data_IF_005197269676
#
_entry.id   IF_005197269676
#
_cell.length_a   1.000
_cell.length_b   1.000
_cell.length_c   1.000
_cell.angle_alpha   90.00
_cell.angle_beta   90.00
_cell.angle_gamma   90.00
#
_symmetry.space_group_name_H-M   'P 1'
#
loop_
_entity.id
_entity.type
_entity.pdbx_description
1 polymer ?
#
# COMPACT_ATOMS: atom_id res chain seq x y z
N UNK A 1 16.13 0.68 12.80
CA UNK A 1 16.63 2.30 12.26
C UNK A 1 16.25 1.70 10.50
N UNK A 2 15.20 2.80 10.35
CA UNK A 2 14.65 2.76 9.11
C UNK A 2 15.82 3.53 7.88
N UNK A 3 17.23 2.81 7.31
CA UNK A 3 17.78 3.59 6.32
C UNK A 3 16.93 4.07 4.88
N UNK A 4 17.01 5.49 5.10
CA UNK A 4 16.43 5.77 3.73
C UNK A 4 18.01 5.97 2.85
N UNK A 5 17.71 5.17 1.57
CA UNK A 5 18.66 5.09 0.45
C UNK A 5 18.29 6.01 -0.38
N UNK A 6 19.54 6.88 -0.93
CA UNK A 6 19.28 7.95 -1.83
C UNK A 6 19.53 7.07 -3.11
N UNK A 7 19.25 7.59 -4.21
CA UNK A 7 19.88 7.30 -5.81
C UNK A 7 19.20 8.32 -6.47
N UNK A 8 20.10 8.30 -7.79
CA UNK A 8 19.97 8.95 -8.65
C UNK A 8 19.75 8.09 -9.91
N UNK A 9 18.59 8.29 -10.97
CA UNK A 9 18.70 7.45 -11.75
C UNK A 9 17.79 8.24 -12.86
N UNK A 10 18.40 8.08 -14.43
CA UNK A 10 18.10 8.69 -15.30
C UNK A 10 16.81 8.10 -15.91
N UNK A 11 15.70 9.38 -16.59
CA UNK A 11 14.72 9.26 -16.81
C UNK A 11 15.12 8.65 -18.22
N UNK A 12 14.43 7.58 -19.07
CA UNK A 12 14.89 6.36 -20.37
C UNK A 12 13.56 6.42 -20.78
N UNK A 13 13.39 6.37 -21.44
CA UNK A 13 12.00 6.04 -22.82
C UNK A 13 11.66 4.79 -23.43
N UNK A 14 10.75 4.36 -22.29
CA UNK A 14 10.64 2.80 -23.40
C UNK A 14 8.94 2.60 -24.22
N UNK A 15 9.80 2.73 -25.31
CA UNK A 15 8.73 2.94 -26.03
C UNK A 15 7.96 4.05 -26.82
N UNK A 16 6.72 4.30 -25.96
CA UNK A 16 6.04 5.84 -26.09
C UNK A 16 6.17 6.22 -24.90
N UNK A 17 6.27 6.14 -23.52
CA UNK A 17 6.84 6.02 -22.59
C UNK A 17 7.72 6.00 -21.63
N UNK A 18 7.93 7.18 -21.18
CA UNK A 18 9.10 7.78 -20.15
C UNK A 18 9.09 6.92 -18.84
N UNK A 19 10.53 6.01 -18.27
CA UNK A 19 10.44 5.42 -16.82
C UNK A 19 12.06 5.71 -15.93
N UNK A 20 11.76 5.04 -15.35
CA UNK A 20 13.06 4.93 -14.67
C UNK A 20 13.10 3.66 -13.99
N UNK A 21 14.62 3.16 -13.84
CA UNK A 21 14.64 1.70 -13.29
C UNK A 21 14.61 1.96 -11.80
N UNK A 22 14.12 0.79 -11.05
CA UNK A 22 14.04 0.92 -9.77
C UNK A 22 14.35 -0.16 -9.14
N UNK A 23 14.63 -0.92 -9.56
CA UNK A 23 15.10 -2.58 -9.25
C UNK A 23 15.28 -2.79 -7.77
N UNK A 24 16.39 -2.20 -7.14
CA UNK A 24 17.23 -1.83 -6.18
C UNK A 24 16.14 -1.51 -4.90
N UNK A 25 15.59 -0.68 -5.28
CA UNK A 25 14.48 0.12 -4.66
C UNK A 25 13.42 -0.60 -4.27
N UNK A 26 13.33 -1.43 -5.19
CA UNK A 26 11.65 -2.42 -5.12
C UNK A 26 11.78 -3.23 -4.43
N UNK A 27 13.03 -3.94 -4.21
CA UNK A 27 12.98 -5.02 -3.53
C UNK A 27 13.50 -5.08 -2.05
N UNK A 28 14.20 -3.85 -1.51
CA UNK A 28 13.98 -3.33 -0.36
C UNK A 28 12.55 -3.08 0.36
N UNK A 29 11.27 -3.22 -0.42
CA UNK A 29 10.29 -2.78 0.14
C UNK A 29 9.28 -4.47 -0.27
N UNK A 30 10.07 -4.84 -0.63
CA UNK A 30 9.62 -6.55 -0.97
C UNK A 30 8.48 -6.26 -2.08
N UNK A 31 8.71 -5.74 -2.98
CA UNK A 31 7.99 -5.87 -4.30
C UNK A 31 8.50 -6.76 -5.31
N UNK A 32 7.77 -7.41 -6.14
CA UNK A 32 8.20 -8.10 -7.17
C UNK A 32 7.07 -8.37 -8.22
N UNK A 33 7.74 -9.02 -9.58
CA UNK A 33 6.82 -8.36 -10.72
C UNK A 33 5.50 -9.21 -10.64
N UNK A 34 4.38 -8.32 -10.68
CA UNK A 34 3.41 -8.41 -10.44
C UNK A 34 2.43 -8.27 -9.59
N UNK A 35 3.23 -7.55 -8.40
CA UNK A 35 3.06 -6.93 -7.33
C UNK A 35 2.27 -4.92 -8.02
N UNK A 36 1.34 -5.15 -7.60
CA UNK A 36 0.63 -3.42 -7.22
C UNK A 36 1.35 -2.44 -6.52
N UNK A 37 1.48 -1.36 -7.03
CA UNK A 37 1.76 0.21 -6.16
C UNK A 37 0.34 1.01 -6.30
N UNK A 38 0.90 1.81 -5.46
CA UNK A 38 -0.28 3.19 -5.36
C UNK A 38 0.87 4.43 -5.61
N UNK A 39 0.56 5.29 -6.68
CA UNK A 39 1.54 6.29 -7.14
C UNK A 39 0.95 7.79 -6.89
N UNK A 40 1.40 8.66 -6.02
CA UNK A 40 0.64 9.72 -5.92
C UNK A 40 1.37 10.59 -6.25
N UNK A 41 1.48 11.72 -7.36
CA UNK A 41 2.16 13.00 -7.54
C UNK A 41 1.74 14.01 -7.04
N UNK A 42 2.63 15.43 -6.34
CA UNK A 42 2.59 16.00 -5.93
C UNK A 42 3.20 17.34 -7.03
N UNK A 43 2.18 17.49 -7.72
CA UNK A 43 2.39 19.14 -8.80
C UNK A 43 3.16 20.21 -8.40
N UNK A 44 2.78 20.60 -7.03
CA UNK A 44 3.26 21.50 -6.10
C UNK A 44 4.19 21.66 -5.61
N UNK A 45 5.25 20.60 -4.90
CA UNK A 45 6.48 20.05 -4.75
C UNK A 45 7.06 19.54 -5.62
N UNK A 46 6.43 18.80 -6.86
CA UNK A 46 7.26 18.07 -7.66
C UNK A 46 7.60 16.69 -7.60
N UNK A 47 6.99 15.99 -6.46
CA UNK A 47 7.69 14.52 -5.45
C UNK A 47 6.30 13.78 -6.09
N UNK A 48 6.65 12.72 -6.70
CA UNK A 48 6.34 11.34 -6.83
C UNK A 48 6.32 10.47 -5.29
N UNK A 49 5.42 9.91 -4.81
CA UNK A 49 5.87 8.95 -3.79
C UNK A 49 4.76 7.25 -4.21
N UNK A 50 5.41 6.59 -4.67
CA UNK A 50 5.47 5.51 -4.69
C UNK A 50 5.47 4.51 -3.42
N UNK A 51 4.19 3.74 -3.08
CA UNK A 51 4.03 2.79 -1.65
C UNK A 51 3.41 1.52 -2.41
N UNK A 52 3.54 0.13 -2.14
CA UNK A 52 2.98 -1.09 -1.82
C UNK A 52 1.54 -0.96 -1.58
N UNK A 53 0.93 -1.22 -2.97
CA UNK A 53 -0.50 -1.40 -2.66
C UNK A 53 -1.10 -2.02 -1.69
N UNK A 54 -1.74 -2.12 -0.62
CA UNK A 54 -2.36 -2.44 0.34
C UNK A 54 -3.81 -2.75 0.02
N UNK A 55 -3.97 -2.63 -0.76
CA UNK A 55 -5.80 -2.94 -1.65
C UNK A 55 -6.14 -4.40 -1.81
N UNK A 56 -6.83 -4.61 -0.63
CA UNK A 56 -7.35 -6.06 -0.39
C UNK A 56 -8.44 -5.37 -0.88
N UNK A 57 -8.50 -6.53 -1.95
CA UNK A 57 -10.22 -6.67 -2.89
C UNK A 57 -10.52 -7.19 -1.57
N UNK A 58 -12.35 -6.56 -1.81
CA UNK A 58 -12.91 -7.51 -0.76
C UNK A 58 -13.53 -8.78 -1.40
N UNK A 59 -13.45 -9.43 -0.66
CA UNK A 59 -14.10 -10.80 -1.73
C UNK A 59 -15.41 -10.94 -2.12
N UNK A 60 -15.89 -11.27 -3.75
CA UNK A 60 -16.73 -11.26 -4.17
C UNK A 60 -17.93 -11.53 -3.19
N UNK A 61 -19.03 -10.18 -3.11
CA UNK A 61 -20.22 -10.76 -2.14
C UNK A 61 -19.98 -9.95 -1.32
N UNK A 62 -18.93 -9.25 -0.43
CA UNK A 62 -18.85 -8.41 0.94
C UNK A 62 -18.61 -6.93 0.39
N UNK A 63 -20.04 -5.71 0.80
CA UNK A 63 -19.38 -4.75 0.72
C UNK A 63 -18.61 -4.09 1.22
N UNK A 64 -18.05 -2.78 0.69
CA UNK A 64 -17.33 -1.81 1.82
C UNK A 64 -18.05 -1.36 3.23
N UNK A 65 -19.67 -1.23 2.96
CA UNK A 65 -20.44 -0.69 4.73
C UNK A 65 -20.55 -1.67 5.13
N UNK A 66 -20.40 -3.04 4.65
CA UNK A 66 -20.21 -4.32 5.73
C UNK A 66 -19.72 -4.31 6.34
N UNK A 67 -18.20 -4.28 5.72
CA UNK A 67 -16.60 -4.14 6.77
C UNK A 67 -16.81 -2.71 7.67
N UNK A 68 -17.50 -1.91 7.01
CA UNK A 68 -17.65 -0.64 8.08
C UNK A 68 -18.20 -0.51 9.62
N UNK A 69 -19.76 -1.25 9.13
CA UNK A 69 -20.43 -1.75 10.11
C UNK A 69 -19.65 -3.01 10.91
N UNK A 70 -19.47 -4.04 10.51
CA UNK A 70 -18.41 -4.69 11.36
C UNK A 70 -17.23 -4.63 12.21
N UNK A 71 -16.89 -3.62 11.35
CA UNK A 71 -15.68 -3.00 12.40
C UNK A 71 -16.32 -1.79 13.09
N UNK A 72 -17.33 -1.27 13.15
CA UNK A 72 -18.04 -0.38 14.36
C UNK A 72 -18.61 -1.52 15.46
N UNK A 73 -18.78 -2.76 15.29
CA UNK A 73 -19.70 -3.98 16.20
C UNK A 73 -18.25 -4.15 16.53
N UNK A 74 -16.99 -4.66 15.92
CA UNK A 74 -16.14 -4.95 16.80
C UNK A 74 -15.34 -3.92 18.05
N UNK A 75 -15.19 -2.71 17.35
CA UNK A 75 -15.12 -1.75 18.52
C UNK A 75 -15.92 -1.38 19.17
N UNK A 76 -17.44 -1.48 19.23
CA UNK A 76 -18.11 -1.66 20.20
C UNK A 76 -18.16 -2.53 21.48
N UNK A 77 -17.97 -3.58 20.94
CA UNK A 77 -17.92 -5.30 21.82
C UNK A 77 -16.34 -5.24 22.06
N UNK A 78 -15.06 -4.66 21.69
CA UNK A 78 -13.73 -5.12 21.92
C UNK A 78 -13.54 -5.31 23.68
N UNK A 79 -14.21 -5.01 24.54
CA UNK A 79 -14.15 -5.46 25.97
C UNK A 79 -14.76 -6.63 26.15
N UNK A 80 -15.92 -7.14 25.61
CA UNK A 80 -16.76 -8.18 25.50
C UNK A 80 -15.70 -9.04 24.75
N UNK A 81 -15.65 -8.42 23.34
CA UNK A 81 -14.72 -10.01 22.92
C UNK A 81 -13.44 -10.11 23.81
N UNK A 82 -12.24 -9.42 24.07
CA UNK A 82 -11.76 -9.65 25.31
C UNK A 82 -11.73 -10.57 25.93
N UNK A 83 -12.91 -10.21 26.74
CA UNK A 83 -12.81 -11.22 28.19
C UNK A 83 -13.43 -12.46 27.65
N UNK A 84 -13.54 -13.20 26.28
CA UNK A 84 -13.67 -14.30 25.99
C UNK A 84 -12.35 -14.61 25.71
N UNK A 85 -11.35 -14.24 25.73
CA UNK A 85 -9.86 -14.92 25.11
C UNK A 85 -9.43 -15.55 26.00
N UNK A 86 -10.10 -15.52 27.48
CA UNK A 86 -9.07 -15.91 28.32
C UNK A 86 -10.24 -16.96 29.16
N UNK A 87 -10.71 -18.12 28.43
CA UNK A 87 -12.14 -19.11 29.00
C UNK A 87 -11.58 -20.36 27.58
#
# INVERSE_FOLDING_TARGET
MNRMIGMERKVTKFGNSLGITMTDALKQIGLDQGDTVSIDVNQATGEIIIKKSTKVSLPEGISEDFMRSLADVIEEYDQTLRGLKDR
#
